data_IF_346370784813
#
_entry.id   IF_346370784813
#
_cell.length_a   1.000
_cell.length_b   1.000
_cell.length_c   1.000
_cell.angle_alpha   90.00
_cell.angle_beta   90.00
_cell.angle_gamma   90.00
#
_symmetry.space_group_name_H-M   'P 1'
#
loop_
_entity.id
_entity.type
_entity.pdbx_description
1 polymer ?
#
# COMPACT_ATOMS: atom_id res chain seq x y z
N UNK A 1 -3.01 2.33 -0.64
CA UNK A 1 -2.28 0.88 0.04
C UNK A 1 -2.88 1.28 1.35
N UNK A 2 -3.26 -0.13 2.10
CA UNK A 2 -3.63 -0.34 3.07
C UNK A 2 -2.79 -1.38 3.63
N UNK A 3 -2.46 -1.23 5.01
CA UNK A 3 -1.41 -2.50 5.59
C UNK A 3 -1.11 -1.99 6.82
N UNK A 4 -0.63 -3.36 7.86
CA UNK A 4 -0.64 -3.50 9.30
C UNK A 4 0.57 -2.81 10.02
N UNK A 5 1.31 -2.01 9.00
CA UNK A 5 2.73 -1.65 9.45
C UNK A 5 3.46 -2.39 10.21
N UNK A 6 3.52 -3.73 10.02
CA UNK A 6 4.00 -4.76 10.55
C UNK A 6 5.49 -5.17 9.73
N UNK A 7 6.21 -5.98 10.33
CA UNK A 7 7.65 -6.43 9.41
C UNK A 7 7.16 -6.81 8.79
N UNK A 8 8.47 -7.24 7.25
CA UNK A 8 8.18 -7.77 6.35
C UNK A 8 7.64 -6.81 5.18
N UNK A 9 6.28 -7.75 4.61
CA UNK A 9 5.68 -7.49 3.50
C UNK A 9 5.00 -5.56 3.90
N UNK A 10 4.41 -5.42 5.41
CA UNK A 10 4.00 -4.20 5.27
C UNK A 10 4.18 -3.16 5.15
N UNK A 11 5.48 -3.25 5.94
CA UNK A 11 6.43 -2.07 5.43
C UNK A 11 7.08 -1.53 4.21
N UNK A 12 7.34 -2.79 3.12
CA UNK A 12 8.04 -2.96 2.39
C UNK A 12 7.22 -2.28 1.14
N UNK A 13 5.91 -2.55 0.79
CA UNK A 13 4.63 -2.50 0.30
C UNK A 13 4.60 -0.55 0.56
N UNK A 14 4.41 -0.02 2.02
CA UNK A 14 4.12 1.17 2.21
C UNK A 14 5.35 1.88 1.60
N UNK A 15 6.45 1.48 1.92
CA UNK A 15 7.47 2.31 0.94
C UNK A 15 7.77 2.38 0.20
N UNK A 16 7.28 1.67 -1.07
CA UNK A 16 7.26 1.13 -2.05
C UNK A 16 5.90 2.45 -2.69
N UNK A 17 4.98 2.51 -2.14
CA UNK A 17 3.57 3.78 -2.33
C UNK A 17 3.90 4.72 -1.91
N UNK A 18 5.09 5.30 -1.20
CA UNK A 18 5.18 6.20 -0.73
C UNK A 18 6.21 6.87 -1.79
N UNK A 19 7.25 5.96 -2.68
CA UNK A 19 7.95 6.12 -3.51
C UNK A 19 7.44 6.29 -4.57
N UNK A 20 6.13 5.69 -5.36
CA UNK A 20 5.19 5.45 -6.53
C UNK A 20 4.46 6.64 -6.07
N UNK A 21 3.92 7.14 -5.30
CA UNK A 21 3.40 8.42 -4.91
C UNK A 21 1.60 7.97 -4.96
N UNK A 22 1.65 6.50 -4.58
CA UNK A 22 0.68 5.85 -3.92
C UNK A 22 -0.22 6.30 -2.39
N UNK A 23 -1.07 6.80 -2.21
CA UNK A 23 -1.44 6.94 -0.69
C UNK A 23 -1.46 5.60 -0.03
N UNK A 24 -0.81 5.49 1.14
CA UNK A 24 -1.18 4.47 1.96
C UNK A 24 -1.76 4.95 3.71
N UNK A 25 -2.35 4.11 3.83
CA UNK A 25 -2.82 4.06 5.36
C UNK A 25 -2.32 2.98 6.33
N UNK A 26 -1.65 2.84 7.12
CA UNK A 26 -0.91 2.01 7.93
C UNK A 26 -2.42 1.88 9.33
N UNK A 27 -2.97 0.42 9.10
CA UNK A 27 -3.76 0.43 10.11
C UNK A 27 -2.88 -0.13 11.77
N UNK A 28 -3.19 0.15 12.84
CA UNK A 28 -2.61 -0.18 13.73
C UNK A 28 -2.90 -0.65 14.50
N UNK A 29 -2.53 -1.50 15.35
CA UNK A 29 -3.09 -2.42 16.42
C UNK A 29 -2.80 -2.38 17.89
N UNK A 30 -3.14 -0.74 18.39
CA UNK A 30 -2.46 0.11 19.08
C UNK A 30 -3.11 1.41 19.16
N UNK A 31 -2.69 2.42 20.28
CA UNK A 31 -3.10 4.28 20.14
C UNK A 31 -2.05 4.57 19.35
N UNK A 32 -2.44 5.94 19.11
CA UNK A 32 -1.78 6.48 18.27
C UNK A 32 -0.43 7.06 18.79
N UNK A 33 -0.36 7.28 20.08
CA UNK A 33 0.75 7.69 20.88
C UNK A 33 1.92 6.93 21.14
N UNK A 34 1.85 5.95 20.44
CA UNK A 34 3.31 4.94 19.84
C UNK A 34 3.36 4.64 18.72
N UNK A 35 4.46 4.59 17.78
CA UNK A 35 4.60 3.61 17.08
C UNK A 35 4.98 1.78 17.24
N UNK A 36 4.30 0.46 16.81
CA UNK A 36 5.05 -0.81 16.52
C UNK A 36 4.67 -1.68 15.34
N UNK A 37 5.84 -2.60 14.74
CA UNK A 37 6.90 -1.85 15.84
C UNK A 37 7.83 -0.36 15.89
N UNK A 38 8.64 -0.29 16.82
CA UNK A 38 9.52 0.99 17.13
C UNK A 38 10.14 1.46 16.25
N UNK A 39 10.97 0.62 15.65
CA UNK A 39 12.16 0.61 14.65
C UNK A 39 11.35 1.69 13.03
N UNK A 40 9.97 1.09 12.98
CA UNK A 40 9.45 1.64 11.95
C UNK A 40 8.62 3.03 12.19
N UNK A 41 9.07 3.45 13.24
CA UNK A 41 8.27 5.13 13.17
C UNK A 41 9.75 5.84 12.66
N UNK A 42 10.25 5.86 12.04
CA UNK A 42 11.56 6.66 11.39
C UNK A 42 10.47 6.79 10.25
N UNK A 43 9.76 5.80 9.65
CA UNK A 43 8.18 6.07 7.98
C UNK A 43 6.99 6.40 8.50
N UNK A 44 6.74 6.84 10.12
CA UNK A 44 5.75 7.49 10.21
C UNK A 44 5.22 8.95 9.98
N UNK A 45 6.51 9.99 9.48
CA UNK A 45 6.21 11.56 8.64
C UNK A 45 5.76 11.20 7.75
N UNK A 46 6.73 10.15 6.79
CA UNK A 46 6.54 9.91 4.96
C UNK A 46 5.03 8.97 5.09
N UNK A 47 4.69 8.31 5.70
CA UNK A 47 2.73 7.66 6.02
C UNK A 47 2.37 9.35 5.71
N UNK A 48 2.19 9.88 7.52
CA UNK A 48 1.10 10.80 7.06
C UNK A 48 1.16 11.68 6.17
N UNK A 49 2.47 11.90 5.58
CA UNK A 49 2.43 13.14 4.42
C UNK A 49 1.86 12.31 2.88
N UNK A 50 1.61 10.91 2.52
CA UNK A 50 1.13 10.55 1.86
C UNK A 50 0.10 9.88 2.05
N UNK A 51 -0.93 9.55 3.20
CA UNK A 51 -2.12 9.15 3.73
C UNK A 51 -1.86 9.60 5.22
N UNK A 52 -1.72 8.17 5.83
CA UNK A 52 -1.99 8.62 7.31
C UNK A 52 -1.81 7.34 8.14
N UNK A 53 -2.22 7.14 9.46
CA UNK A 53 -2.46 6.30 10.42
C UNK A 53 -4.01 6.31 10.86
N UNK A 54 -4.55 4.54 10.64
CA UNK A 54 -5.74 4.13 11.22
C UNK A 54 -6.12 3.58 12.75
N UNK A 55 -6.75 3.72 13.32
CA UNK A 55 -6.93 2.63 15.00
C UNK A 55 -8.61 2.89 15.22
N UNK A 56 -8.47 1.56 15.57
CA UNK A 56 -9.66 1.83 16.50
C UNK A 56 -9.81 1.55 18.34
N UNK A 57 -8.33 1.67 18.49
CA UNK A 57 -8.12 1.46 19.89
C UNK A 57 -7.89 3.17 20.49
N UNK A 58 -8.08 2.93 21.60
CA UNK A 58 -7.60 4.28 22.57
C UNK A 58 -6.37 4.78 22.09
N UNK A 59 -5.92 6.10 22.47
CA UNK A 59 -4.69 6.82 21.90
C UNK A 59 -3.35 6.20 22.92
N UNK A 60 -3.76 5.65 24.11
CA UNK A 60 -2.91 5.09 25.25
C UNK A 60 -2.95 3.49 24.87
N UNK A 61 -3.45 2.52 24.06
CA UNK A 61 -3.78 1.32 24.15
C UNK A 61 -2.71 0.53 24.04
N UNK A 62 -2.10 -0.42 24.34
CA UNK A 62 -0.84 -0.98 24.20
C UNK A 62 -1.07 -2.25 22.99
N UNK A 63 0.21 -2.60 21.99
CA UNK A 63 0.20 -3.60 20.92
C UNK A 63 -0.05 -4.58 22.00
N UNK A 64 -1.33 -5.26 21.78
CA UNK A 64 -1.66 -6.76 22.42
C UNK A 64 -1.62 -7.81 21.47
N UNK A 65 -1.53 -9.19 21.30
CA UNK A 65 -1.71 -10.15 20.48
C UNK A 65 -3.04 -10.03 19.87
N UNK A 66 -4.20 -10.21 20.80
CA UNK A 66 -5.57 -10.16 20.35
C UNK A 66 -5.91 -8.85 19.66
N UNK A 67 -5.20 -7.79 19.73
CA UNK A 67 -5.62 -6.32 18.49
C UNK A 67 -5.27 -6.80 17.61
N UNK A 68 -3.36 -7.50 17.21
CA UNK A 68 -3.80 -7.25 15.98
C UNK A 68 -4.74 -8.13 14.87
N UNK A 69 -5.23 -9.07 15.79
CA UNK A 69 -6.24 -10.31 15.24
C UNK A 69 -7.66 -9.24 15.08
N UNK A 70 -7.64 -8.24 15.67
CA UNK A 70 -9.06 -7.42 15.73
C UNK A 70 -8.42 -6.59 14.72
N UNK A 71 -7.53 -5.84 14.33
CA UNK A 71 -7.49 -4.74 13.27
C UNK A 71 -7.05 -5.55 11.97
N UNK A 72 -7.11 -6.71 11.92
CA UNK A 72 -7.13 -7.27 10.85
C UNK A 72 -8.86 -6.95 9.83
N UNK A 73 -9.94 -6.76 10.81
CA UNK A 73 -11.21 -6.47 10.19
C UNK A 73 -11.36 -5.30 9.64
N UNK A 74 -10.61 -4.67 10.10
CA UNK A 74 -10.27 -3.02 9.86
C UNK A 74 -9.71 -2.98 8.14
N UNK A 75 -8.50 -3.54 8.48
CA UNK A 75 -8.05 -3.95 6.65
C UNK A 75 -8.93 -4.52 5.94
N UNK A 76 -9.39 -5.35 6.24
CA UNK A 76 -9.98 -6.16 5.06
C UNK A 76 -11.44 -5.12 4.73
N UNK A 77 -12.25 -4.65 5.62
CA UNK A 77 -12.86 -3.89 5.50
C UNK A 77 -12.99 -2.48 4.49
N UNK A 78 -12.16 -1.93 4.80
CA UNK A 78 -11.77 -0.33 4.04
C UNK A 78 -11.02 -0.33 2.76
N UNK A 79 -10.71 -2.06 2.35
CA UNK A 79 -9.82 -2.47 1.07
C UNK A 79 -10.95 -3.01 0.06
N UNK A 80 -10.91 -2.37 -0.77
CA UNK A 80 -11.54 -2.80 -2.14
C UNK A 80 -11.06 -4.70 -2.11
N UNK A 81 -9.97 -4.90 -2.41
CA UNK A 81 -9.56 -6.26 -2.52
C UNK A 81 -7.94 -6.64 -1.16
N UNK A 82 -8.24 -7.78 -0.57
CA UNK A 82 -6.93 -8.07 -0.05
C UNK A 82 -5.81 -9.00 -0.95
N UNK A 83 -4.67 -8.52 -1.04
CA UNK A 83 -3.18 -9.50 -1.45
C UNK A 83 -2.84 -10.08 -0.64
N UNK A 84 -2.70 -11.31 -0.69
CA UNK A 84 -1.70 -12.34 0.30
C UNK A 84 -0.62 -12.07 -0.57
N UNK A 85 0.53 -12.05 -0.49
CA UNK A 85 1.25 -11.99 -0.99
C UNK A 85 2.49 -13.06 -0.37
N UNK A 86 2.81 -13.79 0.72
CA UNK A 86 3.46 -14.59 1.28
C UNK A 86 2.54 -14.95 2.59
N UNK A 87 2.45 -16.03 2.99
CA UNK A 87 2.07 -17.24 4.28
C UNK A 87 2.82 -18.27 4.52
N UNK A 88 2.88 -19.13 5.46
CA UNK A 88 2.96 -19.84 5.78
C UNK A 88 1.43 -20.54 6.19
N UNK A 89 1.54 -22.04 6.44
CA UNK A 89 0.13 -22.35 6.76
C UNK A 89 -0.33 -22.38 7.27
N UNK A 90 -0.10 -21.14 8.80
CA UNK A 90 -0.68 -20.27 9.43
C UNK A 90 -0.18 -19.30 9.73
N UNK A 91 -0.62 -18.01 9.38
CA UNK A 91 -0.54 -17.26 9.32
C UNK A 91 -1.38 -15.65 9.45
N UNK A 92 -1.03 -14.50 10.10
CA UNK A 92 -1.91 -13.39 10.46
C UNK A 92 -2.93 -12.95 9.00
N UNK A 93 -1.86 -12.73 7.76
CA UNK A 93 -2.31 -12.78 6.90
C UNK A 93 -3.70 -13.80 6.11
N UNK A 94 -3.36 -15.21 6.34
CA UNK A 94 -4.83 -15.90 6.34
C UNK A 94 -5.91 -15.59 6.89
N UNK A 95 -6.23 -15.04 8.32
CA UNK A 95 -7.01 -14.56 8.98
C UNK A 95 -7.85 -13.18 7.91
N UNK A 96 -6.84 -12.15 7.80
CA UNK A 96 -7.15 -11.13 6.89
C UNK A 96 -7.97 -11.48 5.53
N UNK A 97 -7.59 -12.77 4.52
CA UNK A 97 -7.63 -13.08 3.94
C UNK A 97 -9.58 -13.69 4.14
N UNK A 98 -9.85 -14.66 5.60
CA UNK A 98 -11.02 -15.39 5.60
C UNK A 98 -12.00 -13.90 6.14
N UNK A 99 -11.53 -13.28 6.87
CA UNK A 99 -12.38 -12.03 6.92
C UNK A 99 -13.08 -11.04 5.61
N UNK A 100 -11.77 -11.20 4.34
CA UNK A 100 -12.67 -10.17 3.34
C UNK A 100 -13.23 -11.44 2.56
N UNK A 101 -13.09 -12.56 2.58
CA UNK A 101 -14.09 -13.45 2.11
C UNK A 101 -15.39 -13.14 2.87
N UNK A 102 -15.57 -13.24 3.92
CA UNK A 102 -16.54 -12.95 4.93
C UNK A 102 -17.49 -11.65 4.99
N UNK A 103 -16.60 -11.00 4.28
CA UNK A 103 -17.28 -9.61 4.22
C UNK A 103 -17.36 -9.33 2.52
N UNK A 104 -17.39 -10.28 1.44
CA UNK A 104 -17.82 -10.45 0.42
C UNK A 104 -17.10 -9.13 -0.66
N UNK A 105 -15.16 -9.82 -0.03
CA UNK A 105 -14.47 -8.65 -0.21
C UNK A 105 -13.35 -9.38 -1.35
N UNK A 106 -13.02 -9.55 -2.65
CA UNK A 106 -12.20 -10.35 -3.48
C UNK A 106 -10.93 -10.18 -2.72
N UNK A 107 -10.44 -11.36 -2.62
CA UNK A 107 -8.68 -11.93 -2.46
C UNK A 107 -8.37 -12.51 -3.06
N UNK A 108 -7.10 -11.94 -3.54
CA UNK A 108 -5.74 -12.81 -3.92
C UNK A 108 -4.56 -12.88 -3.32
N UNK A 109 -3.90 -13.95 -4.30
CA UNK A 109 -2.79 -14.76 -3.60
C UNK A 109 -1.56 -14.76 -4.34
N UNK A 110 -0.34 -14.32 -4.18
CA UNK A 110 0.33 -14.42 -5.15
C UNK A 110 1.58 -16.06 -4.95
N UNK A 111 1.33 -16.61 -5.68
CA UNK A 111 1.45 -17.95 -5.55
C UNK A 111 3.50 -18.03 -5.70
N UNK A 112 3.91 -19.23 -4.73
CA UNK A 112 5.62 -19.17 -4.77
C UNK A 112 5.82 -19.95 -5.12
N UNK A 113 6.75 -20.90 -5.14
CA UNK A 113 7.55 -22.32 -5.40
C UNK A 113 7.03 -22.83 -4.46
N UNK A 114 6.37 -23.77 -4.98
CA UNK A 114 5.58 -25.32 -4.92
C UNK A 114 6.24 -26.15 -3.20
N UNK A 115 7.36 -26.19 -3.33
CA UNK A 115 8.08 -26.66 -2.02
C UNK A 115 8.31 -25.15 -0.99
N UNK A 116 7.94 -24.33 -1.36
CA UNK A 116 8.10 -22.89 -0.03
C UNK A 116 7.07 -23.17 1.25
N UNK A 117 7.99 -23.44 2.44
CA UNK A 117 6.89 -23.64 3.75
C UNK A 117 6.10 -21.72 4.03
N UNK A 118 6.62 -20.90 3.07
CA UNK A 118 5.91 -19.75 3.02
C UNK A 118 5.18 -19.17 2.03
N UNK A 119 5.07 -20.28 1.18
CA UNK A 119 4.12 -20.29 0.23
C UNK A 119 2.86 -20.92 0.21
N UNK A 120 2.47 -21.47 1.47
CA UNK A 120 1.49 -22.99 1.65
C UNK A 120 0.52 -21.93 1.68
N UNK A 121 0.62 -21.27 2.64
CA UNK A 121 -0.62 -20.30 2.97
C UNK A 121 -1.61 -19.93 1.34
N UNK A 122 -0.68 -19.19 0.83
CA UNK A 122 -1.41 -18.63 -0.40
C UNK A 122 -1.58 -19.81 -1.26
N UNK A 123 -0.88 -21.32 -1.71
CA UNK A 123 -1.42 -22.27 -2.28
C UNK A 123 -2.76 -22.89 -2.08
N UNK A 124 -2.73 -23.05 -0.61
CA UNK A 124 -4.40 -23.18 0.22
C UNK A 124 -5.36 -22.42 -0.29
N UNK A 125 -5.27 -21.10 0.10
CA UNK A 125 -6.07 -20.04 -0.33
C UNK A 125 -6.50 -20.47 -1.68
N UNK A 126 -5.93 -20.85 -2.89
CA UNK A 126 -6.17 -20.98 -4.52
C UNK A 126 -6.30 -21.88 -4.54
N UNK A 127 -5.86 -22.92 -3.79
CA UNK A 127 -6.72 -24.37 -4.04
C UNK A 127 -8.12 -24.91 -3.53
N UNK A 128 -8.41 -23.59 -2.64
CA UNK A 128 -9.65 -23.94 -1.89
C UNK A 128 -10.42 -23.37 -2.68
N UNK A 129 -10.12 -22.00 -3.42
CA UNK A 129 -11.15 -20.93 -4.12
C UNK A 129 -11.19 -20.22 -3.39
N UNK A 130 -10.73 -19.66 -2.05
CA UNK A 130 -10.56 -19.04 -1.41
C UNK A 130 -10.11 -17.21 -1.94
N UNK A 131 -8.84 -17.63 -2.68
CA UNK A 131 -8.41 -16.67 -3.49
C UNK A 131 -8.16 -16.48 -4.84
N UNK A 132 -8.11 -15.63 -5.69
CA UNK A 132 -7.39 -15.58 -7.18
C UNK A 132 -5.90 -15.83 -7.20
N UNK A 133 -5.81 -16.27 -7.81
CA UNK A 133 -3.82 -16.61 -8.40
C UNK A 133 -3.62 -15.33 -8.70
N UNK A 134 -2.71 -14.52 -8.22
CA UNK A 134 -2.34 -13.31 -8.61
C UNK A 134 -0.72 -13.16 -9.19
N UNK A 135 -0.87 -13.15 -10.22
CA UNK A 135 1.48 -13.34 -10.80
C UNK A 135 1.48 -11.78 -11.00
N UNK A 136 0.51 -10.65 -11.70
CA UNK A 136 0.83 -9.59 -12.12
C UNK A 136 0.30 -8.66 -11.64
N UNK A 137 0.36 -6.96 -11.28
CA UNK A 137 -0.55 -6.06 -11.41
C UNK A 137 -1.75 -6.05 -12.26
N UNK A 138 -1.30 -6.59 -14.08
CA UNK A 138 -2.32 -6.59 -14.88
C UNK A 138 -3.58 -7.59 -14.16
N UNK A 139 -3.37 -8.72 -13.82
CA UNK A 139 -4.16 -9.15 -13.22
C UNK A 139 -4.62 -8.65 -12.49
N UNK A 140 -4.74 -8.35 -11.29
CA UNK A 140 -5.55 -7.23 -10.30
C UNK A 140 -6.38 -6.37 -11.18
N UNK A 141 -5.91 -5.38 -11.63
CA UNK A 141 -6.62 -4.46 -13.25
C UNK A 141 -7.61 -4.96 -13.56
N UNK A 142 -7.55 -5.89 -14.73
CA UNK A 142 -8.51 -6.71 -15.12
C UNK A 142 -9.71 -7.07 -14.38
N UNK A 143 -9.07 -7.98 -13.28
CA UNK A 143 -10.13 -8.76 -12.66
C UNK A 143 -11.42 -7.76 -11.66
N UNK A 144 -10.39 -7.03 -11.38
CA UNK A 144 -11.12 -5.49 -10.50
C UNK A 144 -11.79 -4.61 -11.20
N UNK A 145 -11.72 -4.39 -12.58
CA UNK A 145 -12.35 -4.37 -13.78
C UNK A 145 -11.80 -2.62 -13.58
N UNK A 146 -10.40 -2.18 -12.95
CA UNK A 146 -9.87 -0.92 -12.89
C UNK A 146 -9.97 -0.08 -14.35
N UNK A 147 -10.53 1.07 -14.13
CA UNK A 147 -10.14 1.90 -15.18
C UNK A 147 -8.73 2.78 -14.84
N UNK A 148 -7.39 2.62 -16.29
CA UNK A 148 -6.03 3.06 -15.44
C UNK A 148 -6.53 4.32 -16.55
N UNK A 149 -6.79 5.59 -15.57
CA UNK A 149 -6.35 6.82 -16.51
C UNK A 149 -5.14 7.36 -16.87
N UNK A 150 -4.88 6.92 -18.32
CA UNK A 150 -3.98 7.91 -19.46
C UNK A 150 -3.40 8.87 -18.62
N UNK A 151 -2.60 9.07 -17.62
CA UNK A 151 -1.53 10.11 -17.62
C UNK A 151 -1.62 10.65 -18.88
N UNK A 152 -2.54 11.93 -19.48
CA UNK A 152 -2.13 12.77 -20.80
C UNK A 152 -1.09 13.34 -20.18
N UNK A 153 0.16 13.32 -19.93
CA UNK A 153 1.44 13.94 -20.13
C UNK A 153 0.43 15.76 -20.90
N UNK A 154 0.46 16.48 -20.10
CA UNK A 154 0.17 17.60 -20.68
C UNK A 154 1.23 17.98 -21.64
N UNK A 155 1.70 18.05 -22.88
CA UNK A 155 2.80 19.24 -23.50
C UNK A 155 3.38 20.12 -23.04
N UNK A 156 4.13 19.65 -22.01
CA UNK A 156 4.84 21.31 -21.27
C UNK A 156 4.79 22.50 -23.05
N UNK A 157 4.31 23.05 -23.41
CA UNK A 157 4.55 23.81 -24.13
C UNK A 157 5.28 25.09 -23.46
N UNK A 158 6.29 24.70 -24.22
CA UNK A 158 7.84 25.10 -24.32
C UNK A 158 7.22 26.84 -25.19
N UNK A 159 7.20 28.38 -24.09
CA UNK A 159 6.65 29.21 -24.73
C UNK A 159 7.77 29.47 -25.72
N UNK A 160 7.62 29.19 -26.92
CA UNK A 160 8.81 29.46 -27.99
C UNK A 160 9.15 31.24 -28.28
N UNK A 161 8.36 31.72 -27.62
CA UNK A 161 8.54 33.80 -27.52
C UNK A 161 8.59 33.95 -26.02
N UNK A 162 9.42 34.20 -25.21
CA UNK A 162 9.94 35.13 -23.93
C UNK A 162 9.47 36.60 -24.66
N UNK A 163 8.13 37.11 -24.74
CA UNK A 163 8.45 39.02 -24.61
C UNK A 163 9.08 39.32 -23.46
N UNK A 164 10.24 39.66 -23.36
CA UNK A 164 11.24 40.21 -22.57
C UNK A 164 11.23 41.74 -22.59
N UNK A 165 11.07 42.72 -21.58
CA UNK A 165 10.88 43.57 -21.00
C UNK A 165 12.54 44.03 -21.44
N UNK A 166 12.94 45.63 -21.53
CA UNK A 166 13.82 46.51 -21.78
C UNK A 166 15.25 46.02 -20.95
N UNK A 167 14.59 45.91 -19.89
CA UNK A 167 15.89 45.50 -18.53
C UNK A 167 16.19 43.70 -18.71
N UNK A 168 14.82 42.81 -19.13
CA UNK A 168 15.08 41.44 -18.78
C UNK A 168 16.12 41.20 -20.10
N UNK A 169 15.74 41.99 -21.17
CA UNK A 169 16.83 41.73 -22.48
C UNK A 169 18.03 42.15 -21.96
N UNK A 170 18.38 43.48 -21.36
CA UNK A 170 19.78 43.97 -21.12
C UNK A 170 20.61 42.80 -20.38
N UNK A 171 19.81 41.96 -19.40
CA UNK A 171 20.34 41.08 -18.35
C UNK A 171 20.79 39.85 -19.67
N UNK A 172 19.80 39.28 -20.11
CA UNK A 172 19.98 38.23 -21.02
C UNK A 172 20.74 38.53 -21.98
N UNK A 173 21.40 39.68 -22.73
CA UNK A 173 22.26 39.92 -23.57
C UNK A 173 23.82 39.79 -22.77
N UNK A 174 23.85 40.20 -21.52
CA UNK A 174 24.64 40.22 -21.17
C UNK A 174 25.55 38.96 -20.63
N UNK A 175 24.27 37.77 -20.05
CA UNK A 175 24.60 36.56 -19.67
C UNK A 175 24.61 35.54 -20.87
N UNK A 176 24.91 36.31 -21.97
CA UNK A 176 25.26 35.51 -23.51
C UNK A 176 26.31 35.99 -23.83
N UNK A 177 27.25 36.73 -23.24
CA UNK A 177 29.18 36.96 -23.54
C UNK A 177 30.04 36.44 -22.59
#
# INVERSE_FOLDING_TARGET
IVSGFAYGVDICIQKAAIKHGLQTIGCLAHGLNQFYPKVHSVYGPEVEKNGGFLTEFWSTSNPERENFLRRNRVIAGISEATIVIESAEKGGSLVTAEIANGYNRDVFAVPGRVNDKYSTGCHNLIKQQKAHMLTSASDLIYMLGWELEERKLQPIQKQLFVEMDVTEKAIYDHLQK
#
